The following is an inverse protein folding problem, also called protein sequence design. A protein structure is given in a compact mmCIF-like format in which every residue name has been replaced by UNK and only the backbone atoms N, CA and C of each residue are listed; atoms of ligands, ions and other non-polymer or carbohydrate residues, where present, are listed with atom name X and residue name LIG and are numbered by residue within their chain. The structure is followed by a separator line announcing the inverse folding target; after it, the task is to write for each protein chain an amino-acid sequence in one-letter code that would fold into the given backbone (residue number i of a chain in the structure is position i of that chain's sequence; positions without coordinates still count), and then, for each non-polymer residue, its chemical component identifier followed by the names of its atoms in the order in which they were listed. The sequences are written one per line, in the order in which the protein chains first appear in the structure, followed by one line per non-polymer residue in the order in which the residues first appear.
data_IF_994329760638
#
_entry.id   IF_994329760638
#
_cell.length_a   1.000
_cell.length_b   1.000
_cell.length_c   1.000
_cell.angle_alpha   90.00
_cell.angle_beta   90.00
_cell.angle_gamma   90.00
#
_symmetry.space_group_name_H-M   'P 1'
#
loop_
_entity.id
_entity.type
_entity.pdbx_description
1 polymer ?
#
# COMPACT_ATOMS: atom_id res chain seq x y z
N UNK A 1 21.33 -15.41 -0.93
CA UNK A 1 20.84 -14.95 -0.60
C UNK A 1 19.18 -15.17 -1.04
N UNK A 2 18.45 -16.29 -0.94
CA UNK A 2 17.76 -16.55 -1.92
C UNK A 2 16.37 -17.00 -0.76
N UNK A 3 16.02 -15.81 0.04
CA UNK A 3 15.24 -16.08 1.15
C UNK A 3 13.76 -15.78 0.67
N UNK A 4 12.68 -16.50 0.73
CA UNK A 4 11.23 -16.26 0.90
C UNK A 4 11.07 -15.48 0.42
N UNK A 5 11.11 -15.34 -1.12
CA UNK A 5 9.85 -14.63 -2.08
C UNK A 5 8.51 -14.53 -1.40
N UNK A 6 8.23 -15.86 -1.61
CA UNK A 6 6.75 -16.60 -1.58
C UNK A 6 6.02 -16.11 0.25
N UNK A 7 6.67 -16.12 1.07
CA UNK A 7 6.08 -15.65 2.02
C UNK A 7 6.15 -14.03 2.37
N UNK A 8 7.06 -13.52 1.82
CA UNK A 8 6.79 -11.88 1.67
C UNK A 8 5.41 -11.14 0.98
N UNK A 9 5.38 -11.95 -0.17
CA UNK A 9 4.22 -12.07 -1.11
C UNK A 9 3.21 -11.92 -0.77
N UNK A 10 2.49 -13.36 0.14
CA UNK A 10 1.59 -13.36 0.98
C UNK A 10 1.11 -12.38 1.76
N UNK A 11 1.57 -11.59 2.55
CA UNK A 11 1.79 -10.10 3.47
C UNK A 11 0.97 -9.43 3.13
N UNK A 12 1.31 -8.69 1.67
CA UNK A 12 1.19 -8.07 1.22
C UNK A 12 -0.48 -7.62 0.36
N UNK A 13 -0.92 -9.00 -0.01
CA UNK A 13 -1.88 -9.10 -1.15
C UNK A 13 -3.19 -8.42 0.17
N UNK A 14 -3.63 -8.99 1.20
CA UNK A 14 -4.97 -8.09 1.75
C UNK A 14 -5.36 -6.90 1.87
N UNK A 15 -3.79 -6.46 2.15
CA UNK A 15 -3.74 -5.00 2.33
C UNK A 15 -3.92 -4.24 1.10
N UNK A 16 -3.66 -4.91 -0.39
CA UNK A 16 -3.66 -4.28 -1.83
C UNK A 16 -4.99 -4.61 -2.15
N UNK A 17 -5.84 -5.68 -1.77
CA UNK A 17 -7.15 -5.59 -2.06
C UNK A 17 -7.74 -4.74 -1.12
N UNK A 18 -7.98 -4.73 0.42
CA UNK A 18 -8.46 -3.41 1.38
C UNK A 18 -8.41 -1.58 0.31
N UNK A 19 -7.08 -1.53 -0.30
CA UNK A 19 -7.08 -0.28 -0.60
C UNK A 19 -7.69 0.08 -2.50
N UNK A 20 -7.63 -0.77 -3.27
CA UNK A 20 -8.64 -1.57 -4.16
C UNK A 20 -9.72 -0.97 -3.67
N UNK A 21 -10.19 -1.96 -3.03
CA UNK A 21 -11.65 -1.37 -2.51
C UNK A 21 -11.87 -0.58 -1.75
N UNK A 22 -10.86 0.58 -1.46
CA UNK A 22 -11.36 1.75 -0.95
C UNK A 22 -11.12 2.79 -2.09
N UNK A 23 -10.20 2.68 -2.69
CA UNK A 23 -10.03 3.43 -4.17
C UNK A 23 -11.57 3.11 -5.12
N UNK A 24 -11.32 2.01 -5.23
CA UNK A 24 -13.06 1.69 -5.82
C UNK A 24 -13.84 2.28 -5.60
N UNK A 25 -14.37 2.28 -4.70
CA UNK A 25 -15.00 3.11 -3.72
C UNK A 25 -15.19 4.69 -3.98
N UNK A 26 -13.95 5.29 -3.71
CA UNK A 26 -13.97 6.65 -4.26
C UNK A 26 -14.67 6.61 -6.07
N UNK A 27 -13.98 5.73 -6.87
CA UNK A 27 -13.86 5.87 -8.40
C UNK A 27 -15.87 5.73 -8.68
N UNK A 28 -16.10 4.73 -8.09
CA UNK A 28 -17.69 4.89 -8.52
C UNK A 28 -18.03 6.01 -8.01
N UNK A 29 -17.88 6.55 -6.84
CA UNK A 29 -18.90 7.81 -6.60
C UNK A 29 -17.94 9.30 -7.58
N UNK A 30 -16.67 9.09 -8.33
CA UNK A 30 -16.02 10.04 -9.22
C UNK A 30 -16.65 9.71 -9.99
N UNK A 31 -17.06 8.71 -10.29
CA UNK A 31 -17.87 8.37 -12.09
C UNK A 31 -19.22 8.84 -11.63
N UNK A 32 -20.03 9.02 -10.73
CA UNK A 32 -21.60 9.14 -10.90
C UNK A 32 -21.28 10.56 -10.67
N UNK A 33 -20.61 11.61 -10.10
CA UNK A 33 -20.52 12.51 -10.01
C UNK A 33 -19.88 13.14 -11.39
N UNK A 34 -19.31 12.67 -12.07
CA UNK A 34 -19.07 13.08 -13.59
C UNK A 34 -19.90 12.44 -14.77
N UNK A 35 -20.94 11.65 -14.06
CA UNK A 35 -22.22 11.24 -15.55
C UNK A 35 -22.88 12.34 -15.72
N UNK A 36 -23.01 13.28 -14.45
CA UNK A 36 -23.94 14.56 -14.83
C UNK A 36 -23.60 15.46 -15.41
N UNK A 37 -22.08 15.37 -15.75
CA UNK A 37 -21.60 16.36 -17.33
C UNK A 37 -21.33 15.58 -18.67
N UNK A 38 -21.64 14.88 -18.48
CA UNK A 38 -21.65 13.75 -19.54
C UNK A 38 -20.82 12.50 -19.98
N UNK A 39 -20.59 11.92 -20.50
CA UNK A 39 -20.00 10.32 -21.28
C UNK A 39 -18.68 10.97 -21.47
N UNK A 40 -18.06 11.69 -21.85
CA UNK A 40 -16.69 11.71 -22.30
C UNK A 40 -15.66 12.09 -20.95
N UNK A 41 -16.08 13.18 -19.95
CA UNK A 41 -15.39 13.13 -18.76
C UNK A 41 -15.32 11.47 -17.76
N UNK A 42 -16.34 10.94 -17.84
CA UNK A 42 -16.32 9.91 -17.47
C UNK A 42 -15.61 8.42 -18.07
N UNK A 43 -15.32 8.70 -19.31
CA UNK A 43 -15.42 7.24 -20.28
C UNK A 43 -13.15 7.78 -20.23
N UNK A 44 -12.62 9.39 -20.00
CA UNK A 44 -11.14 9.75 -19.65
C UNK A 44 -11.53 9.12 -18.31
N UNK A 45 -11.81 9.49 -17.35
CA UNK A 45 -11.39 9.06 -15.40
C UNK A 45 -12.04 7.60 -15.63
N UNK A 46 -12.51 6.98 -16.04
CA UNK A 46 -12.58 5.22 -15.59
C UNK A 46 -11.51 4.79 -16.56
N UNK A 47 -11.18 5.71 -17.65
CA UNK A 47 -10.11 4.93 -17.91
C UNK A 47 -8.59 5.23 -17.18
N UNK A 48 -8.38 6.47 -17.20
CA UNK A 48 -7.21 7.03 -16.13
C UNK A 48 -7.09 5.81 -14.66
N UNK A 49 -8.51 5.62 -13.77
CA UNK A 49 -8.88 5.08 -12.78
C UNK A 49 -7.84 3.69 -12.94
N UNK A 50 -8.67 2.98 -13.68
CA UNK A 50 -8.37 1.78 -14.29
C UNK A 50 -6.69 1.59 -14.19
N UNK A 51 -5.92 2.57 -15.44
CA UNK A 51 -4.21 2.59 -15.23
C UNK A 51 -3.54 2.68 -13.69
N UNK A 52 -4.49 3.19 -13.03
CA UNK A 52 -3.99 3.70 -11.54
C UNK A 52 -4.08 2.41 -11.06
N UNK A 53 -5.23 1.89 -10.98
CA UNK A 53 -5.28 0.43 -10.10
C UNK A 53 -4.33 -0.15 -10.47
N UNK A 54 -4.20 -0.73 -11.86
CA UNK A 54 -3.81 -1.80 -12.61
C UNK A 54 -2.14 -1.35 -12.61
N UNK A 55 -1.41 0.02 -12.56
CA UNK A 55 -0.27 0.03 -12.21
C UNK A 55 0.13 -0.51 -10.75
N UNK A 56 -0.70 -0.05 -9.79
CA UNK A 56 -0.78 -0.01 -8.31
C UNK A 56 -0.71 -2.15 -7.71
N UNK A 57 -1.18 -2.46 -8.65
CA UNK A 57 -1.54 -4.22 -8.87
C UNK A 57 0.28 -5.01 -9.43
N UNK A 58 0.92 -3.46 -10.34
CA UNK A 58 1.62 -3.85 -11.34
C UNK A 58 3.56 -3.62 -10.33
N UNK A 59 2.76 -2.87 -8.80
CA UNK A 59 3.85 -2.86 -8.44
C UNK A 59 4.58 -4.11 -7.58
N UNK A 60 3.93 -4.85 -7.58
CA UNK A 60 4.45 -6.04 -7.16
C UNK A 60 6.00 -6.81 -8.22
N UNK A 61 5.95 -6.15 -9.49
CA UNK A 61 7.38 -6.13 -10.21
C UNK A 61 8.37 -5.53 -9.90
N UNK A 62 8.38 -4.04 -8.75
CA UNK A 62 9.57 -3.81 -8.02
C UNK A 62 10.18 -5.32 -7.28
N UNK A 63 9.86 -6.39 -7.06
CA UNK A 63 10.44 -7.22 -6.38
C UNK A 63 11.74 -7.94 -7.65
N UNK A 64 11.05 -7.76 -8.83
CA UNK A 64 12.02 -8.51 -9.83
C UNK A 64 12.96 -7.77 -10.51
N UNK A 65 12.29 -6.36 -10.60
CA UNK A 65 13.33 -5.05 -11.30
C UNK A 65 13.24 -4.00 -10.15
N UNK A 66 14.39 -4.09 -9.94
CA UNK A 66 14.74 -2.88 -8.52
C UNK A 66 14.78 -1.16 -9.49
N UNK A 67 15.23 -1.58 -10.84
CA UNK A 67 14.44 0.40 -11.67
C UNK A 67 13.30 0.45 -11.80
N UNK A 68 12.09 -0.39 -11.51
CA UNK A 68 11.29 -0.66 -11.63
C UNK A 68 10.32 1.26 -10.94
N UNK A 69 10.85 1.18 -9.71
CA UNK A 69 10.18 2.45 -8.97
C UNK A 69 10.57 3.95 -9.61
N UNK A 70 11.54 4.05 -10.50
CA UNK A 70 12.04 5.51 -11.59
C UNK A 70 10.73 5.59 -12.33
N UNK A 71 10.16 4.65 -12.96
CA UNK A 71 8.83 4.27 -13.80
C UNK A 71 7.55 4.56 -13.34
N UNK A 72 7.31 3.77 -12.35
CA UNK A 72 6.06 3.73 -11.28
C UNK A 72 6.01 4.98 -10.76
N UNK A 73 6.60 5.23 -9.94
CA UNK A 73 6.16 6.56 -8.44
C UNK A 73 5.98 8.07 -9.65
N UNK A 74 6.84 8.10 -10.60
CA UNK A 74 6.16 9.48 -11.71
C UNK A 74 5.21 8.95 -12.12
N UNK A 75 5.04 7.76 -13.02
CA UNK A 75 3.76 7.34 -13.78
C UNK A 75 2.36 7.56 -12.38
N UNK A 76 2.47 7.05 -11.37
CA UNK A 76 1.11 7.77 -10.36
C UNK A 76 1.06 9.07 -10.09
N UNK A 77 2.25 9.57 -9.90
CA UNK A 77 1.68 10.85 -9.99
C UNK A 77 1.50 11.92 -10.96
N UNK A 78 1.49 11.70 -12.19
CA UNK A 78 1.18 12.08 -13.69
C UNK A 78 -0.42 11.33 -13.42
N UNK A 79 -0.75 10.73 -13.03
CA UNK A 79 -2.12 9.62 -12.86
C UNK A 79 -3.07 10.53 -12.22
N UNK A 80 -2.38 10.37 -11.05
CA UNK A 80 -3.33 11.28 -10.01
C UNK A 80 -3.49 12.51 -10.12
N UNK A 81 -2.52 13.68 -11.27
CA UNK A 81 -2.32 14.51 -11.45
C UNK A 81 -3.36 15.05 -12.10
N UNK A 82 -3.66 13.86 -13.25
CA UNK A 82 -4.93 14.17 -14.35
C UNK A 82 -6.17 13.42 -13.76
N UNK A 83 -6.07 12.22 -13.00
CA UNK A 83 -7.58 12.66 -12.23
C UNK A 83 -8.07 13.39 -11.06
N UNK A 84 -7.26 14.06 -10.30
CA UNK A 84 -7.56 14.78 -9.56
C UNK A 84 -8.23 16.73 -10.82
N UNK A 85 -7.45 16.53 -11.44
CA UNK A 85 -7.92 18.20 -12.35
C UNK A 85 -9.30 18.02 -13.60
N UNK A 86 -10.04 16.57 -13.28
CA UNK A 86 -11.16 16.25 -13.74
C UNK A 86 -12.27 17.47 -13.22
N UNK A 87 -12.97 17.86 -13.58
CA UNK A 87 -14.00 18.50 -13.14
C UNK A 87 -15.01 18.39 -12.58
N UNK A 88 -14.98 17.62 -11.31
CA UNK A 88 -15.84 17.20 -10.71
C UNK A 88 -16.76 18.34 -9.71
N UNK A 89 -17.72 17.94 -9.87
CA UNK A 89 -19.18 18.44 -8.97
C UNK A 89 -19.29 18.72 -7.65
N UNK A 90 -18.63 17.81 -7.00
CA UNK A 90 -18.43 18.09 -5.62
C UNK A 90 -16.67 17.60 -5.47
N UNK A 91 -16.53 17.25 -3.78
CA UNK A 91 -15.14 17.59 -3.32
C UNK A 91 -14.69 16.31 -3.56
N UNK A 92 -14.77 15.63 -4.54
CA UNK A 92 -14.01 14.27 -5.09
C UNK A 92 -12.82 14.58 -5.08
N UNK A 93 -12.23 15.36 -5.70
CA UNK A 93 -11.49 15.74 -6.51
C UNK A 93 -9.67 15.67 -5.35
N UNK A 94 -10.30 16.23 -4.09
CA UNK A 94 -9.29 16.52 -2.93
C UNK A 94 -9.70 14.52 -2.30
N UNK A 95 -10.72 14.21 -1.99
CA UNK A 95 -10.27 12.83 -1.54
C UNK A 95 -10.05 11.68 -2.45
N UNK A 96 -9.69 11.97 -3.53
CA UNK A 96 -8.83 11.15 -4.57
C UNK A 96 -7.77 11.55 -4.14
N UNK A 97 -7.31 12.60 -4.46
CA UNK A 97 -5.68 13.21 -4.07
C UNK A 97 -5.19 13.03 -2.79
N UNK A 98 -5.83 12.61 -1.84
CA UNK A 98 -5.45 12.61 -0.45
C UNK A 98 -5.18 10.88 -0.12
N UNK A 99 -6.25 10.12 -0.70
CA UNK A 99 -6.17 8.69 -0.16
C UNK A 99 -5.69 8.35 -1.36
N UNK A 100 -5.15 8.68 -2.98
CA UNK A 100 -4.10 7.84 -3.93
C UNK A 100 -2.76 8.10 -2.92
N UNK A 101 -2.67 9.69 -2.85
CA UNK A 101 -1.02 9.86 -2.44
C UNK A 101 -0.59 8.92 -0.78
N UNK A 102 -1.61 9.00 0.25
CA UNK A 102 -1.75 8.66 0.91
C UNK A 102 -1.10 7.16 1.20
N UNK A 103 -2.12 6.50 0.06
CA UNK A 103 -1.49 5.16 -0.39
C UNK A 103 -0.50 4.68 -0.91
N UNK A 104 0.29 5.90 -1.85
CA UNK A 104 1.75 5.76 -2.08
C UNK A 104 2.45 5.94 -0.92
N UNK A 105 2.34 6.34 -0.33
CA UNK A 105 3.24 6.52 0.81
C UNK A 105 2.99 5.85 1.84
N UNK A 106 1.92 4.25 2.47
CA UNK A 106 1.79 3.79 2.49
C UNK A 106 2.81 2.73 1.94
N UNK A 107 2.14 2.24 0.88
CA UNK A 107 2.78 1.39 -0.30
C UNK A 107 4.67 1.35 0.32
N UNK A 108 5.08 2.88 -0.25
CA UNK A 108 6.52 3.08 0.06
C UNK A 108 7.05 2.72 1.30
N UNK A 109 6.32 3.20 2.73
CA UNK A 109 6.67 2.50 3.82
C UNK A 109 7.06 1.18 4.04
N UNK A 110 5.61 0.50 3.35
CA UNK A 110 5.56 -1.37 3.46
C UNK A 110 6.71 -1.76 2.78
N UNK A 111 6.87 -1.53 1.64
CA UNK A 111 7.82 -2.26 0.75
C UNK A 111 9.26 -1.56 1.11
N UNK A 112 9.67 -0.37 1.65
CA UNK A 112 11.23 -0.39 1.20
C UNK A 112 11.22 -0.27 3.63
N UNK A 113 10.26 -0.61 4.21
CA UNK A 113 10.59 -0.39 5.61
C UNK A 113 10.98 1.20 6.16
N UNK A 114 11.82 0.66 7.13
CA UNK A 114 13.12 1.79 7.70
C UNK A 114 13.93 2.60 7.02
N UNK A 115 13.58 2.38 5.95
CA UNK A 115 14.74 3.04 5.22
C UNK A 115 14.89 4.49 4.62
N UNK A 116 16.22 4.90 4.31
CA UNK A 116 16.23 6.41 3.57
C UNK A 116 15.30 6.97 2.99
N UNK A 117 15.61 5.74 1.83
CA UNK A 117 14.41 5.35 0.32
C UNK A 117 13.16 5.80 0.86
N UNK A 118 12.64 5.35 1.66
CA UNK A 118 11.15 5.35 2.19
C UNK A 118 10.38 6.42 2.76
N UNK A 119 11.78 6.95 3.49
CA UNK A 119 12.01 8.46 4.12
C UNK A 119 12.28 9.73 2.66
N UNK A 120 12.79 9.52 2.14
CA UNK A 120 13.18 10.56 1.23
C UNK A 120 11.69 10.82 0.05
N UNK A 121 11.15 9.47 -0.17
CA UNK A 121 10.20 9.24 -1.35
C UNK A 121 8.81 10.05 -0.66
N UNK A 122 8.50 9.35 0.69
CA UNK A 122 7.80 9.80 1.71
C UNK A 122 7.08 11.31 1.78
N UNK A 123 8.31 11.64 1.84
CA UNK A 123 8.52 13.37 2.48
C UNK A 123 8.50 13.76 0.73
N UNK A 124 8.65 13.39 -0.16
CA UNK A 124 8.71 14.10 -1.36
C UNK A 124 7.00 13.91 -1.47
N UNK A 125 6.35 13.05 -1.57
CA UNK A 125 5.24 12.29 -2.25
C UNK A 125 3.85 13.53 -1.06
N UNK A 126 4.06 13.83 0.58
CA UNK A 126 3.63 14.11 1.41
C UNK A 126 3.95 16.22 0.72
N UNK A 127 5.30 16.33 0.27
CA UNK A 127 5.16 17.95 -0.05
C UNK A 127 4.46 18.16 -1.27
N UNK A 128 4.66 17.31 -2.22
CA UNK A 128 3.61 17.28 -3.49
C UNK A 128 2.19 17.53 -3.31
N UNK A 129 1.42 16.37 -1.94
CA UNK A 129 0.17 16.57 -1.71
C UNK A 129 0.28 17.89 -1.02
N UNK A 130 0.79 18.29 -0.47
CA UNK A 130 0.45 19.72 0.35
C UNK A 130 0.53 21.02 -1.07
N UNK A 131 1.32 20.81 -1.96
CA UNK A 131 1.70 21.92 -2.76
C UNK A 131 0.06 21.98 -3.59
N UNK A 132 -0.55 20.46 -3.90
CA UNK A 132 -1.26 20.06 -4.84
C UNK A 132 -2.73 20.57 -3.83
N UNK A 133 -2.26 20.32 -2.92
CA UNK A 133 -3.82 20.67 -1.93
C UNK A 133 -3.92 22.51 -1.54
N UNK A 134 -2.94 23.08 -1.51
CA UNK A 134 -2.59 24.38 -1.62
C UNK A 134 -3.10 24.95 -2.86
N UNK A 135 -3.38 24.24 -4.20
CA UNK A 135 -3.37 24.51 -5.62
C UNK A 135 -4.80 24.83 -5.38
N UNK A 136 -5.19 23.37 -4.89
CA UNK A 136 -7.06 23.25 -5.35
C UNK A 136 -7.75 23.66 -4.14
N UNK A 137 -7.40 24.12 -3.14
CA UNK A 137 -8.46 24.66 -1.76
C UNK A 137 -8.20 26.46 -1.55
N UNK A 138 -6.93 26.68 -1.93
CA UNK A 138 -6.70 28.31 -1.95
C UNK A 138 -6.32 28.14 0.03
N UNK A 139 -5.65 29.21 0.16
CA UNK A 139 -4.93 29.26 1.56
C UNK A 139 -5.90 29.78 2.44
N UNK A 140 -6.82 29.57 2.48
CA UNK A 140 -8.21 29.95 4.02
C UNK A 140 -8.51 28.53 4.69
N UNK A 141 -8.23 27.29 3.75
CA UNK A 141 -8.71 26.10 3.90
C UNK A 141 -8.09 25.37 3.77
N UNK A 142 -6.53 25.43 3.27
CA UNK A 142 -5.33 24.75 3.80
C UNK A 142 -5.19 23.96 4.53
N UNK A 143 -5.12 24.70 5.92
CA UNK A 143 -4.70 24.25 7.40
C UNK A 143 -5.92 23.14 7.39
N UNK A 144 -7.36 23.61 7.14
CA UNK A 144 -7.76 22.54 7.61
C UNK A 144 -7.88 21.41 6.54
N UNK A 145 -8.18 21.63 5.55
CA UNK A 145 -8.01 20.05 4.40
C UNK A 145 -6.39 19.57 4.44
N UNK A 146 -5.78 20.06 4.99
CA UNK A 146 -4.21 19.30 5.11
C UNK A 146 -4.20 18.31 6.82
N UNK A 147 -4.73 18.85 7.37
CA UNK A 147 -5.11 18.41 9.06
C UNK A 147 -5.85 17.24 8.58
N UNK A 148 -6.84 17.34 8.12
CA UNK A 148 -7.84 16.48 8.07
C UNK A 148 -7.71 15.11 6.80
N UNK A 149 -6.75 15.27 6.04
CA UNK A 149 -6.22 14.63 5.55
C UNK A 149 -5.24 13.73 6.06
N UNK A 150 -4.22 14.39 6.97
CA UNK A 150 -3.32 13.33 7.77
C UNK A 150 -3.83 12.94 9.23
N UNK A 151 -5.40 13.32 9.62
CA UNK A 151 -5.79 12.14 10.44
C UNK A 151 -6.43 11.43 9.91
N UNK A 152 -7.18 11.21 8.61
CA UNK A 152 -7.98 10.51 8.57
C UNK A 152 -6.76 9.48 7.81
N UNK A 153 -6.04 10.01 6.69
CA UNK A 153 -5.20 9.30 6.11
C UNK A 153 -3.73 8.35 7.00
N UNK A 154 -3.16 9.66 8.18
CA UNK A 154 -2.53 8.96 8.60
C UNK A 154 -2.66 7.60 9.66
N UNK A 155 -3.70 7.60 9.93
CA UNK A 155 -4.61 6.59 10.26
C UNK A 155 -4.52 5.48 9.75
N UNK A 156 -4.88 5.51 8.42
CA UNK A 156 -4.37 4.44 7.73
C UNK A 156 -3.35 3.90 7.17
N UNK A 157 -2.13 4.93 6.83
CA UNK A 157 -0.81 4.53 7.35
C UNK A 157 0.12 4.05 8.55
N UNK A 158 -0.81 4.37 9.81
CA UNK A 158 -0.42 3.29 10.63
C UNK A 158 -1.00 2.51 11.43
N UNK A 159 -2.03 2.30 10.46
CA UNK A 159 -2.83 1.12 10.69
C UNK A 159 -2.20 -0.15 9.62
N UNK A 160 -1.79 0.53 8.67
CA UNK A 160 -0.78 -0.61 7.58
C UNK A 160 0.44 -1.13 8.57
N UNK A 161 1.21 0.16 8.65
CA UNK A 161 2.65 0.23 9.63
C UNK A 161 2.38 -1.28 10.77
N UNK A 162 1.13 -1.09 10.99
CA UNK A 162 0.78 -2.24 12.40
C UNK A 162 0.24 -3.69 11.98
N UNK A 163 -0.50 -3.80 11.01
CA UNK A 163 -0.87 -4.73 10.59
C UNK A 163 0.71 -5.64 9.68
N UNK A 164 0.82 -5.13 8.94
CA UNK A 164 2.83 -5.56 8.79
C UNK A 164 3.65 -6.08 9.47
N UNK A 165 3.57 -5.01 10.67
CA UNK A 165 4.52 -6.00 11.95
C UNK A 165 3.73 -6.90 12.19
N UNK A 166 2.55 -6.75 12.89
CA UNK A 166 1.72 -8.36 13.19
C UNK A 166 1.85 -9.38 12.82
N UNK A 167 1.73 -9.12 11.02
CA UNK A 167 2.14 -10.17 10.36
C UNK A 167 3.25 -11.28 9.74
N UNK A 168 4.46 -10.28 10.03
CA UNK A 168 5.53 -10.15 10.27
C UNK A 168 5.34 -11.35 11.41
N UNK A 169 5.18 -10.82 12.43
CA UNK A 169 5.57 -11.14 14.11
C UNK A 169 4.59 -13.00 13.99
N UNK A 170 3.80 -12.71 13.40
CA UNK A 170 2.80 -14.12 13.15
C UNK A 170 3.51 -15.07 12.22
N UNK A 171 3.97 -14.65 11.26
CA UNK A 171 5.29 -15.31 10.39
C UNK A 171 6.36 -16.31 11.41
N UNK A 172 6.95 -15.75 12.28
CA UNK A 172 7.89 -15.59 13.08
C UNK A 172 7.54 -16.75 13.61
N UNK A 173 6.11 -16.85 15.08
CA UNK A 173 5.35 -17.12 15.46
C UNK A 173 5.24 -19.13 14.90
N UNK A 174 5.05 -18.78 13.86
CA UNK A 174 4.81 -20.32 12.86
C UNK A 174 5.64 -20.58 12.31
N UNK A 175 7.20 -20.56 12.20
CA UNK A 175 8.47 -20.82 11.93
C UNK A 175 9.61 -21.20 13.39
N UNK A 176 8.65 -20.74 14.57
CA UNK A 176 8.97 -21.19 15.51
C UNK A 176 8.71 -22.05 16.46
N UNK A 177 7.00 -22.37 15.76
CA UNK A 177 6.55 -23.52 16.34
C UNK A 177 6.70 -25.04 15.27
N UNK A 178 6.95 -24.58 14.18
CA UNK A 178 7.49 -25.49 12.83
C UNK A 178 9.07 -25.97 13.93
N UNK A 179 9.97 -25.39 14.45
CA UNK A 179 11.43 -25.35 13.96
C UNK A 179 11.07 -26.25 15.90
N UNK A 180 10.22 -26.16 16.74
CA UNK A 180 9.72 -26.94 18.26
C UNK A 180 9.26 -28.00 17.80
N UNK A 181 8.47 -28.24 16.90
CA UNK A 181 7.82 -29.66 16.33
C UNK A 181 9.16 -30.23 15.87
N UNK A 182 9.96 -30.19 15.06
CA UNK A 182 10.79 -30.72 14.68
C UNK A 182 12.04 -30.94 16.02
N UNK A 183 12.23 -30.31 16.38
CA UNK A 183 13.20 -30.05 17.60
C UNK A 183 12.80 -31.56 18.56
N UNK A 184 11.50 -31.37 18.80
CA UNK A 184 10.86 -32.26 19.76
C UNK A 184 10.85 -34.30 18.77
N UNK A 185 10.60 -33.73 17.88
CA UNK A 185 10.69 -35.18 17.24
C UNK A 185 12.28 -36.08 16.96
N UNK A 186 12.94 -35.10 17.06
CA UNK A 186 14.54 -35.30 17.18
C UNK A 186 14.66 -36.02 18.22
N UNK A 187 14.29 -35.16 19.13
CA UNK A 187 14.59 -35.32 20.49
C UNK A 187 13.92 -36.88 20.92
N UNK A 188 12.58 -37.17 20.65
CA UNK A 188 11.95 -38.41 20.70
C UNK A 188 12.83 -39.63 20.18
N UNK A 189 13.45 -39.12 18.84
CA UNK A 189 13.96 -39.96 18.20
C UNK A 189 14.92 -40.81 18.91
N UNK A 190 15.97 -39.40 19.11
CA UNK A 190 17.07 -39.85 20.04
C UNK A 190 16.94 -40.60 21.58
N UNK A 191 15.80 -40.55 22.07
CA UNK A 191 15.60 -41.31 23.14
C UNK A 191 14.78 -42.72 23.18
N UNK A 192 14.39 -42.77 21.91
CA UNK A 192 13.81 -44.29 21.40
C UNK A 192 15.03 -45.08 21.19
N UNK A 193 16.38 -44.32 20.63
CA UNK A 193 17.63 -45.10 20.00
C UNK A 193 18.18 -45.42 21.66
N UNK A 194 18.16 -43.98 22.58
CA UNK A 194 19.27 -44.51 23.73
C UNK A 194 18.36 -45.79 24.21
N UNK A 195 17.22 -45.65 24.60
CA UNK A 195 16.43 -46.89 25.05
C UNK A 195 16.91 -48.19 24.45
N UNK A 196 16.92 -48.05 23.25
CA UNK A 196 16.90 -49.55 22.41
C UNK A 196 19.07 -49.64 22.60
N UNK A 197 19.66 -48.79 23.29
CA UNK A 197 21.07 -49.17 23.25
C UNK A 197 21.09 -49.64 24.94
N UNK A 198 20.04 -49.26 25.57
CA UNK A 198 20.29 -49.82 27.19
C UNK A 198 19.80 -50.91 27.63
N UNK A 199 18.37 -51.24 26.45
CA UNK A 199 17.78 -52.82 27.00
C UNK A 199 19.14 -53.52 26.59
N UNK A 200 19.97 -53.81 25.55
CA UNK A 200 20.67 -54.45 25.52
C UNK A 200 21.46 -54.73 26.84
#
# INVERSE_FOLDING_TARGET
MKQNMSKTTFVAYPFYIFISLLLGVIGTLGIRDLWRLGFAPVAIFSGLFLLHVGLFWSNTRQYENPRWWFFYYPAQVVLIVAMVNQPFVSDINLTLLGSSILCLIGEALGLFGNTLRAMYLGAFLFTFMAVMLYWQVGQDQFWFALSSMLVNGGFIVLLMVMFNQQLIERQKAVELAESLESANAKLAAYNAKIESLTLQ
#
